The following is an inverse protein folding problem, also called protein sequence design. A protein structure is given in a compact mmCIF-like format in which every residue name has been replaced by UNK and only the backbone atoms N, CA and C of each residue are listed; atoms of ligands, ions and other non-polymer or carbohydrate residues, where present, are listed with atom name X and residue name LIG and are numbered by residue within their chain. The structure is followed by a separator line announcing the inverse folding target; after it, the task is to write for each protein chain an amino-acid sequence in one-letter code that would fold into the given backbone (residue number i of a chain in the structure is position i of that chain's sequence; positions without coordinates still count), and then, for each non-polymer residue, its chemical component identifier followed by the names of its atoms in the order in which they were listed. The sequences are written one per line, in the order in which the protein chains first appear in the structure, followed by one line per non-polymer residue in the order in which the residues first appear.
data_IF_775380371004
#
_entry.id   IF_775380371004
#
_cell.length_a   1.000
_cell.length_b   1.000
_cell.length_c   1.000
_cell.angle_alpha   90.00
_cell.angle_beta   90.00
_cell.angle_gamma   90.00
#
_symmetry.space_group_name_H-M   'P 1'
#
loop_
_entity.id
_entity.type
_entity.pdbx_description
1 polymer ?
#
# COMPACT_ATOMS: atom_id res chain seq x y z
N UNK A 1 24.96 33.42 -70.13
CA UNK A 1 24.17 32.48 -69.89
C UNK A 1 25.44 31.14 -68.87
N UNK A 2 24.57 30.95 -67.82
CA UNK A 2 25.82 29.91 -66.83
C UNK A 2 24.57 29.49 -65.54
N UNK A 3 24.11 28.24 -66.38
CA UNK A 3 23.34 27.23 -65.36
C UNK A 3 23.93 26.65 -64.50
N UNK A 4 23.20 26.73 -63.48
CA UNK A 4 23.50 26.49 -61.94
C UNK A 4 21.90 25.65 -60.83
N UNK A 5 22.74 24.02 -61.53
CA UNK A 5 21.62 22.91 -60.94
C UNK A 5 20.68 23.13 -59.61
N UNK A 6 19.68 22.87 -59.49
CA UNK A 6 18.62 22.44 -58.43
C UNK A 6 19.90 21.44 -57.74
N UNK A 7 20.19 21.77 -56.23
CA UNK A 7 20.69 21.25 -55.14
C UNK A 7 19.15 20.41 -54.50
N UNK A 8 19.00 18.92 -55.12
CA UNK A 8 18.29 18.04 -54.30
C UNK A 8 18.11 17.99 -53.29
N UNK A 9 17.47 18.76 -52.42
CA UNK A 9 17.03 18.39 -50.90
C UNK A 9 16.62 16.97 -50.65
N UNK A 10 17.56 16.17 -50.27
CA UNK A 10 16.87 14.82 -49.39
C UNK A 10 15.81 15.08 -48.19
N UNK A 11 14.41 15.06 -48.29
CA UNK A 11 13.58 15.16 -47.21
C UNK A 11 13.86 14.01 -46.29
N UNK A 12 14.61 14.47 -45.50
CA UNK A 12 14.67 13.17 -44.33
C UNK A 12 13.28 13.46 -43.50
N UNK A 13 12.34 12.52 -44.32
CA UNK A 13 10.82 12.18 -43.63
C UNK A 13 10.94 11.90 -42.15
N UNK A 14 10.68 12.88 -40.87
CA UNK A 14 10.62 12.34 -39.57
C UNK A 14 9.47 11.34 -39.48
N UNK A 15 9.81 10.23 -39.19
CA UNK A 15 8.80 9.07 -38.46
C UNK A 15 7.97 9.53 -37.61
N UNK A 16 6.24 9.41 -37.83
CA UNK A 16 5.32 10.20 -36.71
C UNK A 16 5.14 8.93 -35.28
N UNK A 17 5.12 9.23 -34.53
CA UNK A 17 5.04 8.63 -33.08
C UNK A 17 3.65 7.84 -33.47
N UNK A 18 3.04 8.59 -34.21
CA UNK A 18 1.44 8.52 -34.25
C UNK A 18 1.36 6.77 -34.11
N UNK A 19 2.12 5.66 -34.92
CA UNK A 19 1.97 4.45 -34.64
C UNK A 19 2.30 3.78 -33.45
N UNK A 20 3.29 4.36 -32.86
CA UNK A 20 3.20 3.72 -30.97
C UNK A 20 2.47 4.31 -30.22
N UNK A 21 1.96 5.64 -30.36
CA UNK A 21 0.93 6.49 -29.37
C UNK A 21 -0.10 6.63 -30.08
N UNK A 22 -1.13 5.82 -29.93
CA UNK A 22 -2.49 6.30 -30.74
C UNK A 22 -3.04 7.21 -30.50
N UNK A 23 -3.03 8.24 -29.03
CA UNK A 23 -3.61 9.68 -28.98
C UNK A 23 -2.34 10.37 -29.41
N UNK A 24 -1.16 10.74 -30.11
CA UNK A 24 0.02 11.51 -30.54
C UNK A 24 -0.81 12.34 -31.77
N UNK A 25 -2.17 11.60 -32.38
CA UNK A 25 -2.88 12.86 -33.16
C UNK A 25 -3.68 13.92 -32.15
N UNK A 26 -3.70 13.90 -31.22
CA UNK A 26 -4.65 14.69 -30.10
C UNK A 26 -3.96 15.56 -29.82
N UNK A 27 -4.03 16.67 -30.07
CA UNK A 27 -2.92 17.90 -29.73
C UNK A 27 -3.54 18.73 -28.74
N UNK A 28 -4.34 18.37 -28.21
CA UNK A 28 -5.21 18.58 -26.20
C UNK A 28 -4.17 18.40 -25.56
N UNK A 29 -3.83 16.95 -25.39
CA UNK A 29 -2.72 15.98 -24.51
C UNK A 29 -1.73 16.22 -25.02
N UNK A 30 -0.78 17.17 -24.85
CA UNK A 30 0.34 17.20 -25.57
C UNK A 30 1.54 17.02 -24.54
N UNK A 31 1.35 16.60 -22.93
CA UNK A 31 1.94 16.55 -22.31
C UNK A 31 0.98 15.09 -21.39
N UNK A 32 1.26 14.04 -21.04
CA UNK A 32 1.18 12.80 -20.45
C UNK A 32 0.60 13.31 -19.05
N UNK A 33 -0.80 13.52 -19.14
CA UNK A 33 -1.02 13.16 -17.60
C UNK A 33 -1.18 11.91 -17.48
N UNK A 34 -0.87 11.28 -16.18
CA UNK A 34 -0.64 9.72 -15.85
C UNK A 34 -2.14 9.45 -15.99
N UNK A 35 -2.67 8.25 -17.01
CA UNK A 35 -3.77 8.07 -16.64
C UNK A 35 -3.49 6.86 -15.18
N UNK A 36 -4.55 7.61 -14.07
CA UNK A 36 -4.68 6.30 -12.71
C UNK A 36 -5.91 5.17 -13.20
N UNK A 37 -4.89 4.45 -13.87
CA UNK A 37 -5.18 3.10 -13.82
C UNK A 37 -4.08 1.93 -14.18
N UNK A 38 -3.05 2.08 -14.15
CA UNK A 38 -2.45 0.47 -14.14
C UNK A 38 -3.08 -0.62 -13.74
N UNK A 39 -3.89 -0.98 -13.96
CA UNK A 39 -4.50 -2.10 -13.11
C UNK A 39 -5.69 -3.19 -14.13
N UNK A 40 -5.00 -2.53 -15.44
CA UNK A 40 -5.78 -3.97 -16.42
C UNK A 40 -5.38 -3.86 -17.83
N UNK A 41 -3.56 -4.51 -18.03
CA UNK A 41 -3.24 -4.48 -19.20
C UNK A 41 -1.99 -5.43 -19.05
N UNK A 42 -2.54 -6.94 -18.52
CA UNK A 42 -1.77 -8.03 -18.24
C UNK A 42 -2.38 -8.93 -18.57
N UNK A 43 -3.76 -8.81 -19.15
CA UNK A 43 -4.32 -10.57 -19.68
C UNK A 43 -5.12 -9.79 -21.29
N UNK A 44 -4.76 -10.73 -22.16
CA UNK A 44 -5.67 -11.41 -23.60
C UNK A 44 -5.36 -10.62 -24.42
N UNK A 45 -4.65 -11.52 -25.24
CA UNK A 45 -3.96 -11.63 -26.71
C UNK A 45 -5.93 -11.47 -27.64
N UNK A 46 -6.35 -10.53 -28.06
CA UNK A 46 -7.28 -10.39 -29.59
C UNK A 46 -7.51 -9.72 -30.36
N UNK A 47 -7.33 -9.37 -31.45
CA UNK A 47 -7.87 -7.96 -32.34
C UNK A 47 -9.13 -7.98 -32.93
N UNK A 48 -9.88 -6.95 -32.02
CA UNK A 48 -11.21 -7.14 -32.39
C UNK A 48 -12.25 -5.95 -31.99
N UNK A 49 -11.78 -4.71 -33.22
CA UNK A 49 -13.11 -4.07 -33.62
C UNK A 49 -12.89 -2.37 -33.07
N UNK A 50 -13.74 -1.77 -33.66
CA UNK A 50 -13.52 -0.60 -33.78
C UNK A 50 -14.63 0.13 -32.90
N UNK A 51 -14.64 0.36 -31.26
CA UNK A 51 -15.53 0.73 -30.82
C UNK A 51 -15.43 2.63 -30.82
N UNK A 52 -16.35 3.24 -31.75
CA UNK A 52 -16.57 4.71 -31.73
C UNK A 52 -16.37 5.09 -30.40
N UNK A 53 -15.29 5.64 -29.17
CA UNK A 53 -14.88 6.19 -28.21
C UNK A 53 -16.78 7.59 -28.35
N UNK A 54 -17.71 7.75 -27.75
CA UNK A 54 -18.93 8.48 -27.54
C UNK A 54 -17.88 9.46 -27.10
N UNK A 55 -17.88 10.48 -27.59
CA UNK A 55 -17.32 12.14 -27.42
C UNK A 55 -18.61 12.70 -25.87
N UNK A 56 -18.21 12.11 -24.57
CA UNK A 56 -18.68 13.04 -23.44
C UNK A 56 -18.61 14.31 -23.71
N UNK A 57 -19.45 15.12 -24.41
CA UNK A 57 -19.27 16.34 -24.50
C UNK A 57 -18.98 17.35 -22.75
N UNK A 58 -17.86 17.75 -23.16
CA UNK A 58 -17.63 18.75 -21.92
C UNK A 58 -18.40 20.19 -22.15
N UNK A 59 -19.30 19.63 -21.49
CA UNK A 59 -19.87 21.14 -20.91
C UNK A 59 -18.83 22.04 -20.15
N UNK A 60 -18.84 23.14 -21.08
CA UNK A 60 -18.11 24.38 -20.42
C UNK A 60 -18.06 24.69 -19.59
N UNK A 61 -17.92 23.93 -17.85
CA UNK A 61 -18.02 24.76 -16.84
C UNK A 61 -17.11 25.46 -16.70
N UNK A 62 -17.72 27.08 -17.17
CA UNK A 62 -17.53 28.13 -17.11
C UNK A 62 -16.50 27.97 -15.32
N UNK A 63 -14.93 28.05 -15.35
CA UNK A 63 -14.69 27.91 -13.99
C UNK A 63 -14.10 29.24 -13.55
N UNK A 64 -15.16 29.93 -12.85
CA UNK A 64 -14.92 31.30 -12.39
C UNK A 64 -13.53 31.26 -11.77
N UNK A 65 -12.83 31.68 -12.45
CA UNK A 65 -11.31 31.96 -11.63
C UNK A 65 -11.19 33.35 -10.63
N UNK A 66 -10.55 32.99 -9.60
CA UNK A 66 -10.71 33.78 -8.67
C UNK A 66 -9.44 35.06 -8.93
N UNK A 67 -9.99 36.34 -9.31
CA UNK A 67 -8.80 37.28 -9.56
C UNK A 67 -8.51 37.66 -8.25
N UNK A 68 -8.68 38.00 -7.24
CA UNK A 68 -8.27 38.38 -6.25
C UNK A 68 -7.23 37.14 -6.00
N UNK A 69 -6.98 36.40 -6.18
CA UNK A 69 -5.15 35.36 -6.29
C UNK A 69 -4.66 35.63 -7.26
N UNK A 70 -5.14 36.37 -8.48
CA UNK A 70 -4.07 36.67 -9.37
C UNK A 70 -2.79 37.39 -8.99
N UNK A 71 -1.74 37.33 -9.42
CA UNK A 71 -0.24 37.68 -9.51
C UNK A 71 0.10 38.40 -10.75
N UNK A 72 -0.03 39.52 -10.78
CA UNK A 72 0.66 40.52 -12.23
C UNK A 72 1.84 40.15 -12.51
N UNK A 73 2.04 40.08 -13.98
CA UNK A 73 3.32 39.90 -14.28
C UNK A 73 4.70 40.70 -13.41
N UNK A 74 3.72 42.31 -13.03
CA UNK A 74 5.12 43.10 -12.72
C UNK A 74 4.96 43.35 -11.47
N UNK A 75 4.60 42.01 -10.93
CA UNK A 75 4.93 41.57 -9.59
C UNK A 75 5.84 40.54 -9.29
N UNK A 76 6.44 40.25 -10.64
CA UNK A 76 7.73 39.19 -10.68
C UNK A 76 8.57 39.92 -11.47
N UNK A 77 8.36 40.93 -12.11
CA UNK A 77 9.55 41.36 -12.75
C UNK A 77 9.48 43.07 -12.74
N UNK A 78 8.85 43.51 -11.61
CA UNK A 78 9.56 44.97 -11.69
C UNK A 78 10.60 45.29 -11.18
N UNK A 79 11.17 46.00 -11.10
CA UNK A 79 12.73 46.14 -10.37
C UNK A 79 13.03 47.41 -9.30
N UNK A 80 11.59 47.73 -8.74
CA UNK A 80 10.92 48.37 -7.46
C UNK A 80 10.46 47.41 -6.86
N UNK A 81 10.08 46.53 -7.06
CA UNK A 81 9.50 45.29 -6.16
C UNK A 81 8.24 45.23 -7.13
N UNK A 82 7.98 43.90 -5.93
CA UNK A 82 6.39 43.53 -5.77
C UNK A 82 5.49 44.03 -5.05
N UNK A 83 4.22 44.17 -5.47
CA UNK A 83 3.31 45.22 -5.22
C UNK A 83 2.77 44.44 -3.97
N UNK A 84 1.92 45.01 -2.67
CA UNK A 84 1.50 44.71 -2.13
C UNK A 84 0.85 43.43 -1.48
N UNK A 85 -0.20 43.38 -2.69
CA UNK A 85 -0.96 42.96 -3.07
C UNK A 85 -0.58 41.10 -3.04
N UNK A 86 0.91 41.58 -4.02
CA UNK A 86 1.72 39.97 -4.01
C UNK A 86 1.74 39.22 -2.90
N UNK A 87 2.53 40.36 -2.02
CA UNK A 87 3.01 40.19 -0.14
C UNK A 87 1.97 39.26 0.63
N UNK A 88 0.87 40.20 0.13
CA UNK A 88 -0.65 39.87 1.41
C UNK A 88 -0.93 37.87 0.77
N UNK A 89 -1.33 37.47 -0.41
CA UNK A 89 -1.35 36.45 -1.10
C UNK A 89 -0.12 35.36 -0.83
N UNK A 90 1.09 36.25 -1.12
CA UNK A 90 1.96 34.94 -0.51
C UNK A 90 2.05 34.57 1.01
N UNK A 91 1.73 36.04 2.14
CA UNK A 91 1.45 35.64 3.46
C UNK A 91 0.69 34.45 3.63
N UNK A 92 -0.74 34.38 2.73
CA UNK A 92 -1.81 33.98 3.58
C UNK A 92 -1.57 32.51 2.58
N UNK A 93 -0.55 32.27 1.67
CA UNK A 93 -0.48 30.62 0.97
C UNK A 93 0.66 30.30 2.13
N UNK A 94 1.22 31.00 2.95
CA UNK A 94 2.46 30.53 3.65
C UNK A 94 1.44 30.57 4.87
N UNK A 95 0.85 30.78 5.49
CA UNK A 95 -0.38 30.61 6.31
C UNK A 95 -0.88 29.44 6.37
N UNK A 96 -1.62 29.30 5.32
CA UNK A 96 -2.30 27.70 5.01
C UNK A 96 -1.30 26.74 4.86
N UNK A 97 -0.13 26.67 4.11
CA UNK A 97 1.04 25.59 4.10
C UNK A 97 1.62 25.58 5.51
N UNK A 98 1.89 26.72 6.47
CA UNK A 98 2.29 26.15 7.68
C UNK A 98 1.17 25.82 8.56
N UNK A 99 -0.31 25.93 8.58
CA UNK A 99 -1.39 24.95 9.56
C UNK A 99 -1.12 23.89 8.83
N UNK A 100 -1.02 23.13 7.55
CA UNK A 100 -1.31 21.68 6.73
C UNK A 100 0.05 21.09 7.72
N UNK A 101 0.98 21.72 7.43
CA UNK A 101 2.74 21.13 7.97
C UNK A 101 2.38 21.06 9.73
N UNK A 102 1.78 21.92 10.61
CA UNK A 102 1.54 21.89 11.96
C UNK A 102 0.29 20.58 12.23
N UNK A 103 -0.49 20.46 11.35
CA UNK A 103 -1.90 19.41 11.43
C UNK A 103 -1.04 18.29 10.88
N UNK A 104 -0.15 18.40 9.77
CA UNK A 104 0.51 16.95 9.49
C UNK A 104 1.89 16.64 10.66
N UNK A 105 2.51 17.37 11.30
CA UNK A 105 3.58 17.03 12.85
C UNK A 105 2.46 16.63 13.21
N UNK A 106 1.42 16.88 14.17
CA UNK A 106 0.90 16.26 15.03
C UNK A 106 0.37 15.00 14.91
N UNK A 107 -0.09 15.03 13.78
CA UNK A 107 -0.77 13.52 12.93
C UNK A 107 0.03 12.23 13.28
N UNK A 108 1.63 12.90 12.80
CA UNK A 108 3.07 12.37 13.06
C UNK A 108 3.03 11.53 14.44
N UNK A 109 3.26 12.70 15.80
CA UNK A 109 3.55 12.52 16.68
C UNK A 109 2.50 11.61 17.37
N UNK A 110 1.37 11.74 16.84
CA UNK A 110 0.33 10.22 17.85
C UNK A 110 0.67 8.72 16.92
N UNK A 111 0.45 9.56 16.02
CA UNK A 111 1.30 7.57 15.71
C UNK A 111 2.65 7.19 15.52
N UNK A 112 3.36 8.04 16.33
CA UNK A 112 4.62 7.70 16.48
C UNK A 112 4.21 7.11 18.21
N UNK A 113 3.59 8.07 19.06
CA UNK A 113 3.12 7.56 20.38
C UNK A 113 2.57 6.25 20.08
N UNK A 114 1.32 5.88 19.60
CA UNK A 114 0.45 4.79 19.92
C UNK A 114 2.10 3.84 19.02
N UNK A 115 2.52 4.01 17.89
CA UNK A 115 3.47 3.00 17.70
C UNK A 115 4.32 2.49 18.89
N UNK A 116 4.82 3.23 19.73
CA UNK A 116 6.13 3.36 20.94
C UNK A 116 5.31 2.44 21.79
N UNK A 117 3.87 2.97 22.19
CA UNK A 117 3.06 2.17 22.89
C UNK A 117 2.56 0.85 22.81
N UNK A 118 2.39 0.31 21.65
CA UNK A 118 2.44 -0.98 21.02
C UNK A 118 3.35 -1.56 21.16
N UNK A 119 4.92 -1.11 20.80
CA UNK A 119 6.31 -2.23 21.06
C UNK A 119 6.60 -2.23 22.17
N UNK A 120 6.28 -1.22 23.12
CA UNK A 120 6.42 -1.18 24.37
C UNK A 120 5.83 -2.62 25.07
N UNK A 121 4.01 -2.68 24.51
CA UNK A 121 3.93 -3.89 24.55
C UNK A 121 3.65 -5.62 24.25
N UNK A 122 4.44 -5.18 22.97
CA UNK A 122 4.97 -6.06 22.69
C UNK A 122 6.62 -7.00 22.76
N UNK A 123 7.04 -6.13 23.64
CA UNK A 123 8.51 -6.58 24.40
C UNK A 123 8.30 -6.76 25.67
N UNK A 124 7.30 -6.39 26.18
CA UNK A 124 6.60 -6.72 27.59
C UNK A 124 6.33 -8.39 27.26
N UNK A 125 5.14 -8.26 26.28
CA UNK A 125 4.49 -9.35 26.33
C UNK A 125 6.15 -10.78 25.58
N UNK A 126 6.85 -10.28 25.02
CA UNK A 126 7.75 -11.10 24.53
C UNK A 126 8.92 -11.69 25.91
N UNK A 127 9.42 -10.89 26.80
CA UNK A 127 9.94 -10.65 27.82
C UNK A 127 9.16 -11.98 29.12
N UNK A 128 7.94 -11.46 29.09
CA UNK A 128 6.79 -12.63 29.66
C UNK A 128 6.95 -14.06 29.07
N UNK A 129 6.30 -14.52 27.64
CA UNK A 129 6.97 -15.41 27.31
C UNK A 129 8.36 -15.97 27.49
N UNK A 130 9.13 -15.20 27.48
CA UNK A 130 10.75 -15.73 27.52
C UNK A 130 11.17 -16.03 29.18
N UNK A 131 10.38 -15.49 29.76
CA UNK A 131 10.80 -15.38 31.34
C UNK A 131 9.73 -16.99 31.92
N UNK A 132 8.85 -17.30 30.97
CA UNK A 132 7.87 -18.72 30.83
C UNK A 132 8.75 -19.88 30.32
N UNK A 133 9.14 -19.42 29.56
CA UNK A 133 10.21 -20.52 28.99
C UNK A 133 11.25 -20.99 29.91
N UNK A 134 12.07 -20.17 30.70
CA UNK A 134 12.87 -19.84 31.16
C UNK A 134 12.59 -21.04 32.32
N UNK A 135 11.12 -20.56 33.25
CA UNK A 135 10.77 -21.44 34.22
C UNK A 135 10.43 -22.61 33.89
N UNK A 136 10.06 -23.26 32.74
CA UNK A 136 9.46 -24.20 32.42
C UNK A 136 10.99 -25.36 32.00
N UNK A 137 12.12 -24.38 31.71
CA UNK A 137 13.39 -25.09 31.23
C UNK A 137 14.01 -25.42 32.72
N UNK A 138 13.53 -24.76 33.78
CA UNK A 138 14.07 -25.07 34.91
C UNK A 138 13.56 -26.44 35.34
N UNK A 139 12.22 -26.02 35.47
CA UNK A 139 11.27 -27.66 36.50
C UNK A 139 11.46 -28.29 35.31
N UNK A 140 11.75 -28.79 34.20
CA UNK A 140 12.53 -30.17 33.26
C UNK A 140 13.55 -30.49 33.66
N UNK A 141 14.59 -29.42 34.09
CA UNK A 141 16.06 -29.81 34.53
C UNK A 141 15.77 -30.21 35.82
N UNK A 142 14.83 -29.66 36.66
CA UNK A 142 14.95 -30.32 38.00
C UNK A 142 14.33 -31.64 38.32
N UNK A 143 12.72 -31.69 37.26
CA UNK A 143 12.17 -32.91 37.36
C UNK A 143 13.60 -34.32 36.46
N UNK A 144 14.54 -34.17 35.86
CA UNK A 144 15.43 -35.08 35.45
C UNK A 144 16.25 -35.89 36.59
N UNK A 145 15.67 -35.36 37.83
CA UNK A 145 16.05 -36.10 38.87
C UNK A 145 14.87 -37.23 38.74
N UNK A 146 14.93 -38.27 38.54
CA UNK A 146 13.74 -39.63 38.34
C UNK A 146 13.60 -39.94 39.70
N UNK A 147 13.05 -39.09 40.52
CA UNK A 147 12.28 -39.98 41.67
C UNK A 147 10.60 -39.56 41.60
N UNK A 148 10.04 -40.32 40.85
CA UNK A 148 8.70 -40.88 40.15
C UNK A 148 8.10 -40.91 41.38
N UNK A 149 8.32 -41.25 42.85
CA UNK A 149 7.63 -41.67 44.40
C UNK A 149 6.98 -43.00 43.84
N UNK A 150 7.02 -43.19 42.75
CA UNK A 150 6.21 -44.49 42.44
C UNK A 150 7.37 -46.04 43.01
N UNK A 151 6.79 -47.01 44.01
CA UNK A 151 8.18 -48.16 44.30
C UNK A 151 7.20 -49.11 43.53
N UNK A 152 8.31 -49.63 42.59
CA UNK A 152 8.10 -50.88 41.59
C UNK A 152 7.74 -51.97 42.68
N UNK A 153 7.98 -51.82 43.60
CA UNK A 153 7.73 -53.08 44.27
C UNK A 153 6.15 -52.87 45.20
N UNK A 154 5.32 -52.05 44.91
CA UNK A 154 4.36 -52.12 45.27
C UNK A 154 3.09 -52.89 44.51
N UNK A 155 3.39 -53.38 43.43
CA UNK A 155 2.86 -54.21 42.36
C UNK A 155 2.40 -55.69 42.91
N UNK A 156 1.12 -55.29 44.12
CA UNK A 156 0.45 -56.74 44.19
C UNK A 156 0.60 -57.36 43.12
N UNK A 157 0.99 -58.51 42.53
CA UNK A 157 0.34 -59.47 41.60
C UNK A 157 -1.20 -59.98 42.24
N UNK A 158 -2.00 -59.01 42.22
CA UNK A 158 -3.59 -59.22 42.38
C UNK A 158 -3.97 -60.35 40.77
N UNK A 159 -3.56 -61.00 40.53
CA UNK A 159 -3.24 -62.40 39.38
C UNK A 159 -3.81 -63.63 40.70
N UNK A 160 -4.59 -64.44 41.24
CA UNK A 160 -4.78 -65.55 41.46
C UNK A 160 -5.62 -65.59 42.02
N UNK A 161 -6.97 -65.76 41.51
CA UNK A 161 -7.96 -67.30 42.02
C UNK A 161 -8.77 -67.30 40.29
N UNK A 162 -9.24 -67.74 39.37
CA UNK A 162 -9.41 -69.27 39.04
C UNK A 162 -10.66 -69.73 39.36
N UNK A 163 -11.02 -70.02 38.19
CA UNK A 163 -11.85 -70.51 37.84
C UNK A 163 -13.73 -70.77 37.68
N UNK A 164 -13.78 -70.23 36.45
CA UNK A 164 -14.60 -71.53 35.74
C UNK A 164 -16.56 -71.82 36.66
N UNK A 165 -17.29 -71.62 35.16
CA UNK A 165 -18.57 -72.63 35.30
C UNK A 165 -19.46 -72.37 35.70
N UNK A 166 -20.87 -72.01 35.04
CA UNK A 166 -21.91 -72.43 34.36
C UNK A 166 -22.48 -71.86 33.88
N UNK A 167 -22.94 -71.99 32.20
CA UNK A 167 -24.24 -72.76 31.69
C UNK A 167 -25.61 -72.02 32.09
N UNK A 168 -26.07 -71.47 30.89
CA UNK A 168 -27.22 -72.07 30.12
C UNK A 168 -28.22 -70.54 30.11
N UNK A 169 -29.08 -70.62 29.00
CA UNK A 169 -30.14 -70.38 28.84
C UNK A 169 -30.63 -68.84 28.89
N UNK A 170 -31.03 -67.88 27.89
CA UNK A 170 -32.18 -68.54 26.77
C UNK A 170 -32.19 -67.09 25.67
N UNK A 171 -32.43 -67.43 24.15
CA UNK A 171 -33.41 -67.25 23.58
C UNK A 171 -34.25 -66.37 23.24
N UNK A 172 -33.65 -65.59 21.81
CA UNK A 172 -34.79 -65.00 20.75
C UNK A 172 -35.20 -63.61 21.25
N UNK A 173 -34.77 -62.40 19.57
CA UNK A 173 -35.84 -62.01 19.36
C UNK A 173 -35.48 -61.39 17.89
N UNK A 174 -36.24 -61.81 17.06
CA UNK A 174 -35.89 -61.25 15.56
C UNK A 174 -36.46 -59.79 15.44
#
# INVERSE_FOLDING_TARGET
MSDQEPQEVTKITRKSLRTLQRTAADRENLVGRPIKSLKHQLSQESPLDIGEVKRKNLSTKETQANLDTQISEDDLTNPDGASEKYWQILAEKRQIALQDALEENEKLRKIIEDLKEENAQYKQMLDEANSFVEVIKEELANNSNNDTGIDVNDVSTADETADDDAIASKKNED
#
